data_IF_589915532183
#
_entry.id   IF_589915532183
#
_cell.length_a   1.000
_cell.length_b   1.000
_cell.length_c   1.000
_cell.angle_alpha   90.00
_cell.angle_beta   90.00
_cell.angle_gamma   90.00
#
_symmetry.space_group_name_H-M   'P 1'
#
loop_
_entity.id
_entity.type
_entity.pdbx_description
1 polymer ?
#
# COMPACT_ATOMS: atom_id res chain seq x y z
N UNK A 1 8.63 -12.11 -1.53
CA UNK A 1 9.45 -12.14 0.25
C UNK A 1 8.41 -11.44 1.27
N UNK A 2 7.73 -10.85 0.72
CA UNK A 2 6.16 -10.65 1.74
C UNK A 2 5.39 -11.39 1.90
N UNK A 3 5.00 -12.20 0.71
CA UNK A 3 3.86 -13.00 0.84
C UNK A 3 4.49 -14.64 1.60
N UNK A 4 5.41 -15.15 1.20
CA UNK A 4 6.64 -15.94 2.02
C UNK A 4 5.95 -15.72 3.56
N UNK A 5 6.57 -14.31 4.07
CA UNK A 5 6.71 -13.93 5.25
C UNK A 5 5.09 -13.98 5.91
N UNK A 6 4.03 -13.42 5.40
CA UNK A 6 2.56 -13.71 5.83
C UNK A 6 2.51 -15.04 5.68
N UNK A 7 2.79 -16.18 4.81
CA UNK A 7 2.21 -17.41 5.23
C UNK A 7 3.18 -18.32 6.51
N UNK A 8 4.23 -17.52 6.44
CA UNK A 8 5.13 -18.08 7.65
C UNK A 8 4.55 -18.05 8.76
N UNK A 9 3.84 -16.42 9.20
CA UNK A 9 3.40 -15.75 10.16
C UNK A 9 1.78 -16.55 10.37
N UNK A 10 0.88 -16.31 9.73
CA UNK A 10 0.13 -17.07 9.69
C UNK A 10 0.17 -18.60 9.99
N UNK A 11 1.16 -19.65 9.36
CA UNK A 11 1.12 -20.73 9.83
C UNK A 11 1.59 -21.18 11.07
N UNK A 12 2.43 -20.68 11.44
CA UNK A 12 2.95 -20.50 12.86
C UNK A 12 2.02 -19.63 13.87
N UNK A 13 0.71 -19.23 13.61
CA UNK A 13 0.52 -18.71 14.70
C UNK A 13 0.42 -17.33 15.64
N UNK A 14 2.14 -16.68 14.72
CA UNK A 14 2.69 -15.31 15.02
C UNK A 14 1.87 -14.24 15.47
N UNK A 15 0.56 -13.94 14.86
CA UNK A 15 -0.14 -13.07 15.00
C UNK A 15 -1.28 -13.36 16.00
N UNK A 16 -1.28 -14.30 17.23
CA UNK A 16 -2.13 -14.43 18.10
C UNK A 16 -2.23 -13.62 19.00
N UNK A 17 -2.54 -13.30 20.29
CA UNK A 17 -2.28 -12.61 21.47
C UNK A 17 -0.51 -12.95 22.15
N UNK A 18 0.04 -12.16 22.67
CA UNK A 18 -0.26 -10.59 22.29
C UNK A 18 0.24 -9.33 21.20
N UNK A 19 0.17 -10.08 19.73
CA UNK A 19 0.92 -9.92 18.58
C UNK A 19 -0.51 -9.21 17.52
N UNK A 20 -1.36 -9.04 18.06
CA UNK A 20 -2.26 -8.18 17.46
C UNK A 20 -2.29 -7.20 16.56
N UNK A 21 -1.20 -6.02 17.47
CA UNK A 21 -0.56 -5.25 16.45
C UNK A 21 0.09 -5.24 15.39
N UNK A 22 0.94 -5.88 15.68
CA UNK A 22 2.24 -6.40 14.53
C UNK A 22 0.94 -6.73 13.20
N UNK A 23 0.25 -7.82 13.49
CA UNK A 23 -0.10 -8.35 12.58
C UNK A 23 -0.39 -7.37 11.64
N UNK A 24 -1.93 -6.67 12.46
CA UNK A 24 -2.52 -4.98 11.89
C UNK A 24 -1.45 -4.22 11.32
N UNK A 25 -0.28 -3.78 11.90
CA UNK A 25 0.89 -3.18 10.97
C UNK A 25 1.16 -3.66 9.50
N UNK A 26 1.66 -5.51 10.18
CA UNK A 26 1.77 -6.14 8.82
C UNK A 26 1.18 -5.88 7.64
N UNK A 27 -0.86 -5.92 7.88
CA UNK A 27 -1.41 -5.23 6.77
C UNK A 27 -1.00 -4.18 6.21
N UNK A 28 -1.00 -3.17 6.98
CA UNK A 28 -0.86 -1.47 6.48
C UNK A 28 0.33 -2.00 5.45
N UNK A 29 1.59 -2.26 6.16
CA UNK A 29 2.60 -2.64 5.50
C UNK A 29 2.34 -3.36 3.72
N UNK A 30 1.36 -4.29 3.73
CA UNK A 30 1.20 -5.14 2.39
C UNK A 30 0.34 -3.90 1.78
N UNK A 31 -0.58 -3.19 2.19
CA UNK A 31 -1.43 -2.02 1.21
C UNK A 31 -0.54 -1.11 0.73
N UNK A 32 0.34 -0.71 1.99
CA UNK A 32 1.53 0.34 1.34
C UNK A 32 2.23 0.18 0.34
N UNK A 33 2.70 -1.56 0.42
CA UNK A 33 3.73 -2.01 -0.68
C UNK A 33 3.08 -2.38 -1.80
N UNK A 34 1.95 -2.77 -2.02
CA UNK A 34 0.70 -2.94 -3.28
C UNK A 34 0.55 -1.85 -3.75
N UNK A 35 0.49 -0.22 -3.19
CA UNK A 35 0.36 1.31 -3.74
C UNK A 35 1.85 1.57 -4.20
N UNK A 36 2.97 1.19 -4.02
CA UNK A 36 4.24 1.30 -4.22
C UNK A 36 4.52 0.67 -5.73
N UNK A 37 3.59 -0.47 -6.06
CA UNK A 37 3.55 -1.35 -7.14
C UNK A 37 2.66 -0.35 -8.51
N UNK A 38 1.16 0.19 -7.42
CA UNK A 38 0.26 0.70 -8.41
C UNK A 38 0.93 1.93 -9.33
N UNK A 39 1.75 3.19 -7.85
CA UNK A 39 1.90 4.23 -8.14
C UNK A 39 3.51 3.97 -9.39
N UNK A 40 4.06 3.25 -8.66
CA UNK A 40 5.70 3.19 -9.53
C UNK A 40 5.42 2.50 -10.94
N UNK A 41 4.25 1.59 -10.97
CA UNK A 41 3.93 0.90 -12.47
C UNK A 41 3.80 1.79 -13.29
N UNK A 42 3.13 3.08 -13.71
CA UNK A 42 2.67 4.39 -14.07
C UNK A 42 3.92 5.37 -14.59
N UNK A 43 4.90 5.50 -13.94
CA UNK A 43 6.41 6.48 -13.92
C UNK A 43 6.97 6.74 -15.34
N UNK A 44 7.23 5.26 -15.86
CA UNK A 44 7.66 5.42 -16.87
C UNK A 44 6.95 6.05 -18.67
N UNK A 45 5.75 5.73 -18.14
CA UNK A 45 4.88 6.60 -18.74
C UNK A 45 4.29 5.96 -20.23
N UNK A 46 4.76 4.51 -19.95
CA UNK A 46 4.75 3.63 -21.72
C UNK A 46 3.32 2.72 -21.65
N UNK A 47 2.81 2.46 -22.79
CA UNK A 47 0.90 2.35 -23.28
C UNK A 47 0.82 1.48 -21.72
N UNK A 48 1.57 0.26 -21.46
CA UNK A 48 0.98 -0.53 -20.11
C UNK A 48 0.89 0.31 -18.74
N UNK A 49 1.78 1.04 -18.74
CA UNK A 49 1.48 1.90 -17.30
C UNK A 49 0.51 3.23 -17.42
N UNK A 50 0.38 3.32 -18.45
CA UNK A 50 -0.72 4.42 -18.92
C UNK A 50 -2.03 3.58 -19.00
N UNK A 51 -1.95 2.27 -19.49
CA UNK A 51 -3.51 1.97 -19.50
C UNK A 51 -4.16 1.27 -18.21
N UNK A 52 -2.86 0.91 -17.49
CA UNK A 52 -3.27 0.31 -16.55
C UNK A 52 -3.61 1.13 -15.21
N UNK A 53 -2.54 1.72 -14.90
CA UNK A 53 -3.52 3.25 -14.33
C UNK A 53 -4.70 3.99 -14.78
N UNK A 54 -5.35 4.03 -15.60
CA UNK A 54 -6.52 4.63 -16.14
C UNK A 54 -7.54 3.62 -16.01
N UNK A 55 -7.44 2.21 -15.48
CA UNK A 55 -8.64 1.23 -15.32
C UNK A 55 -8.44 1.48 -13.95
N UNK A 56 -7.03 1.04 -13.12
CA UNK A 56 -7.27 1.27 -11.75
C UNK A 56 -7.78 2.73 -11.05
N UNK A 57 -7.44 3.70 -11.48
CA UNK A 57 -7.97 4.93 -11.05
C UNK A 57 -9.16 5.09 -11.18
N UNK A 58 -10.39 4.50 -12.03
CA UNK A 58 -11.44 4.44 -12.33
C UNK A 58 -12.27 3.45 -11.11
N UNK A 59 -11.93 2.57 -10.84
CA UNK A 59 -12.11 1.67 -10.14
C UNK A 59 -13.46 2.24 -9.15
N UNK A 60 -12.59 3.45 -8.37
CA UNK A 60 -13.41 3.91 -7.12
C UNK A 60 -14.93 5.15 -7.88
N UNK A 61 -15.12 4.90 -8.73
CA UNK A 61 -16.03 5.81 -9.68
C UNK A 61 -17.08 5.04 -9.33
N UNK A 62 -17.26 3.82 -9.24
CA UNK A 62 -18.09 3.36 -8.55
C UNK A 62 -18.75 2.97 -7.28
N UNK A 63 -18.22 3.79 -6.37
CA UNK A 63 -18.53 4.15 -4.86
C UNK A 63 -19.58 5.48 -5.03
N UNK A 64 -20.76 4.60 -4.39
CA UNK A 64 -21.97 6.18 -3.85
C UNK A 64 -21.88 7.38 -3.27
N UNK A 65 -22.33 8.60 -3.88
CA UNK A 65 -21.90 9.57 -2.95
C UNK A 65 -20.52 10.32 -3.14
N UNK A 66 -19.81 9.51 -2.90
CA UNK A 66 -18.26 10.11 -3.11
C UNK A 66 -17.14 9.34 -4.14
N UNK A 67 -17.46 8.48 -4.43
CA UNK A 67 -16.83 7.65 -6.12
C UNK A 67 -15.97 8.74 -6.80
N UNK A 68 -17.19 9.37 -7.29
CA UNK A 68 -16.17 10.67 -8.38
C UNK A 68 -15.31 12.02 -7.81
N UNK A 69 -15.55 12.52 -7.07
CA UNK A 69 -14.89 13.59 -6.41
C UNK A 69 -13.49 12.92 -5.71
N UNK A 70 -13.42 11.30 -5.50
CA UNK A 70 -12.25 10.86 -5.04
C UNK A 70 -11.14 10.01 -6.42
N UNK A 71 -12.34 9.87 -7.67
CA UNK A 71 -11.79 9.76 -8.92
C UNK A 71 -10.57 10.85 -9.07
N UNK A 72 -11.37 12.42 -8.78
CA UNK A 72 -10.95 13.16 -9.71
C UNK A 72 -9.67 13.89 -8.57
N UNK A 73 -10.07 13.80 -7.28
CA UNK A 73 -8.38 13.60 -6.38
C UNK A 73 -7.63 13.08 -6.57
N UNK A 74 -7.74 11.68 -6.78
CA UNK A 74 -6.99 10.80 -7.00
C UNK A 74 -6.27 10.99 -8.57
N UNK A 75 -6.70 11.62 -9.88
CA UNK A 75 -6.24 11.87 -11.13
C UNK A 75 -5.62 13.40 -10.82
N UNK A 76 -6.42 14.12 -10.26
CA UNK A 76 -5.85 15.92 -10.28
C UNK A 76 -6.97 15.92 -11.17
N UNK A 77 -7.33 15.85 -12.21
CA UNK A 77 -8.39 15.68 -12.91
C UNK A 77 -9.29 15.13 -13.94
N UNK A 78 -10.91 15.06 -14.40
CA UNK A 78 -11.48 14.54 -14.89
C UNK A 78 -10.95 12.93 -15.90
N UNK A 79 -9.78 13.41 -16.34
CA UNK A 79 -9.16 11.92 -17.68
C UNK A 79 -7.20 11.50 -16.64
N UNK A 80 -7.14 10.95 -16.61
CA UNK A 80 -5.44 10.66 -16.45
C UNK A 80 -4.77 11.47 -17.23
N UNK A 81 -3.66 12.40 -16.60
CA UNK A 81 -2.87 13.10 -17.86
C UNK A 81 -1.44 13.72 -16.53
N UNK A 82 -1.11 14.62 -17.58
CA UNK A 82 0.35 14.96 -16.47
C UNK A 82 -0.33 15.18 -15.28
N UNK A 83 -0.95 15.57 -14.80
CA UNK A 83 -1.81 16.05 -13.20
C UNK A 83 -1.25 14.29 -12.22
N UNK A 84 -1.91 13.55 -13.30
CA UNK A 84 -2.08 12.48 -12.51
C UNK A 84 -0.56 11.76 -12.20
N UNK A 85 0.41 11.78 -12.79
CA UNK A 85 2.05 11.95 -13.34
C UNK A 85 2.40 12.73 -11.94
N UNK A 86 2.50 13.83 -11.99
CA UNK A 86 2.87 14.30 -10.87
C UNK A 86 2.51 14.12 -9.20
N UNK A 87 1.36 13.61 -9.15
CA UNK A 87 0.79 13.34 -8.14
C UNK A 87 1.10 11.98 -7.83
N UNK A 88 1.35 10.98 -9.06
CA UNK A 88 1.79 9.66 -8.12
C UNK A 88 3.63 9.46 -8.34
N UNK A 89 4.20 10.17 -8.96
CA UNK A 89 5.37 10.48 -8.74
C UNK A 89 5.93 11.12 -7.37
N UNK A 90 4.85 12.02 -6.92
CA UNK A 90 5.09 12.74 -5.19
C UNK A 90 4.75 11.61 -4.12
N UNK A 91 3.78 10.74 -4.62
CA UNK A 91 3.00 9.57 -3.43
C UNK A 91 4.15 8.78 -3.44
N UNK A 92 4.54 8.41 -4.79
CA UNK A 92 5.57 7.27 -4.76
C UNK A 92 7.21 7.57 -4.36
N UNK A 93 7.53 8.68 -4.68
CA UNK A 93 9.17 9.14 -4.08
C UNK A 93 8.95 9.38 -2.34
N UNK A 94 7.62 9.98 -1.72
CA UNK A 94 7.67 10.40 -0.93
C UNK A 94 6.83 10.22 0.24
N UNK A 95 5.42 10.43 -0.22
CA UNK A 95 4.21 10.01 1.04
C UNK A 95 4.56 8.36 1.27
N UNK A 96 4.66 7.48 0.33
CA UNK A 96 4.99 6.19 0.59
C UNK A 96 5.84 5.85 1.33
N UNK A 97 7.40 6.50 0.90
CA UNK A 97 8.38 5.97 1.70
C UNK A 97 8.32 6.31 3.20
N UNK A 98 7.83 7.50 3.11
CA UNK A 98 8.02 8.27 4.46
C UNK A 98 6.87 7.12 5.38
N UNK A 99 5.68 6.62 4.67
CA UNK A 99 4.44 6.16 5.68
C UNK A 99 5.56 4.85 5.98
N UNK A 100 5.81 3.93 4.78
CA UNK A 100 6.27 2.76 4.60
C UNK A 100 7.31 2.67 5.94
N UNK A 101 8.18 3.57 5.89
CA UNK A 101 9.06 4.01 7.40
C UNK A 101 8.86 3.79 8.86
N UNK A 102 7.85 4.71 8.65
CA UNK A 102 7.07 5.17 9.90
C UNK A 102 6.22 3.55 10.47
N UNK A 103 5.45 2.94 9.63
CA UNK A 103 4.85 1.74 9.71
C UNK A 103 5.98 0.59 10.30
N UNK A 104 7.33 0.65 9.53
CA UNK A 104 8.24 -0.65 9.35
C UNK A 104 8.67 -0.06 10.87
N UNK A 105 9.20 1.14 11.16
CA UNK A 105 9.55 1.51 12.90
C UNK A 105 8.49 1.02 13.89
N UNK A 106 7.44 1.15 13.85
CA UNK A 106 6.26 0.87 14.61
C UNK A 106 6.41 -1.08 14.82
N UNK A 107 6.05 -1.58 13.82
CA UNK A 107 6.03 -2.80 13.64
C UNK A 107 7.30 -3.68 14.41
N UNK A 108 8.91 -3.27 13.98
CA UNK A 108 9.38 -3.68 14.52
C UNK A 108 10.11 -3.13 15.82
N UNK A 109 9.43 -1.93 16.34
CA UNK A 109 9.75 -2.07 18.09
C UNK A 109 8.24 -2.73 18.80
N UNK A 110 7.58 -3.13 17.80
CA UNK A 110 6.97 -4.32 18.61
C UNK A 110 6.97 -5.38 18.73
N UNK A 111 7.97 -5.53 17.64
CA UNK A 111 9.15 -7.55 17.92
C UNK A 111 9.57 -7.29 18.99
N UNK A 112 10.58 -6.24 18.54
CA UNK A 112 11.52 -6.16 20.18
C UNK A 112 10.92 -6.02 21.08
N UNK A 113 9.78 -5.42 21.46
CA UNK A 113 9.22 -5.49 22.99
C UNK A 113 8.56 -6.83 23.23
N UNK A 114 7.73 -7.39 22.61
CA UNK A 114 7.21 -8.74 22.53
C UNK A 114 8.02 -10.28 22.71
N UNK A 115 9.34 -9.94 22.10
CA UNK A 115 10.23 -10.92 21.06
C UNK A 115 9.50 -11.98 20.12
N UNK A 116 9.63 -13.20 19.49
CA UNK A 116 9.20 -14.08 18.83
C UNK A 116 8.38 -15.07 19.33
N UNK A 117 7.32 -15.57 18.67
CA UNK A 117 6.18 -16.83 18.70
C UNK A 117 7.66 -17.98 18.97
N UNK A 118 6.82 -18.83 20.29
CA UNK A 118 7.43 -19.65 20.79
C UNK A 118 6.84 -20.70 19.95
N UNK A 119 7.62 -21.74 20.12
CA UNK A 119 7.85 -23.34 19.77
C UNK A 119 6.18 -23.51 18.92
N UNK A 120 5.56 -23.98 17.93
CA UNK A 120 4.62 -24.64 17.55
C UNK A 120 4.19 -25.47 18.36
#
# INVERSE_FOLDING_TARGET
MMILHVFRVYLTGGFKKPRELTWLTGVVLAVLTASFGVTGYSLPWDQIGYWAVKIVTGVPEAIPLIGSPLVELLRGSASVGQSTLTRFYSLHTFVLPLLTAVFMLMHFLMIRKQGISGPL
#
